data_IF_872147578706
#
_entry.id   IF_872147578706
#
_cell.length_a   1.000
_cell.length_b   1.000
_cell.length_c   1.000
_cell.angle_alpha   90.00
_cell.angle_beta   90.00
_cell.angle_gamma   90.00
#
_symmetry.space_group_name_H-M   'P 1'
#
loop_
_entity.id
_entity.type
_entity.pdbx_description
1 polymer ?
#
# COMPACT_ATOMS: atom_id res chain seq x y z
N UNK A 1 -45.84 -6.35 -79.83
CA UNK A 1 -45.82 -6.12 -78.50
C UNK A 1 -44.17 -6.25 -77.64
N UNK A 2 -43.45 -5.55 -78.08
CA UNK A 2 -42.30 -5.94 -77.31
C UNK A 2 -42.47 -5.17 -75.88
N UNK A 3 -41.47 -6.20 -75.19
CA UNK A 3 -41.37 -6.35 -73.39
C UNK A 3 -39.74 -6.35 -73.51
N UNK A 4 -39.15 -4.93 -73.58
CA UNK A 4 -37.23 -4.79 -73.23
C UNK A 4 -37.43 -5.31 -71.68
N UNK A 5 -36.46 -6.11 -71.56
CA UNK A 5 -36.19 -6.63 -70.41
C UNK A 5 -34.75 -5.67 -69.75
N UNK A 6 -35.04 -4.74 -69.16
CA UNK A 6 -34.02 -4.03 -68.19
C UNK A 6 -33.22 -4.27 -67.47
N UNK A 7 -31.92 -4.54 -67.73
CA UNK A 7 -30.80 -4.81 -67.09
C UNK A 7 -30.22 -3.65 -66.21
N UNK A 8 -30.14 -3.82 -64.44
CA UNK A 8 -29.88 -3.15 -63.45
C UNK A 8 -27.94 -3.29 -63.80
N UNK A 9 -27.57 -2.64 -64.17
CA UNK A 9 -26.04 -2.25 -63.78
C UNK A 9 -25.81 -2.02 -62.24
N UNK A 10 -25.49 -2.71 -60.93
CA UNK A 10 -25.65 -1.97 -59.80
C UNK A 10 -23.76 -2.06 -59.69
N UNK A 11 -23.04 -0.97 -59.97
CA UNK A 11 -21.85 -0.42 -60.06
C UNK A 11 -21.93 -0.60 -58.15
N UNK A 12 -20.96 -1.47 -57.47
CA UNK A 12 -20.34 -2.00 -56.24
C UNK A 12 -19.31 -0.60 -56.28
N UNK A 13 -20.08 0.64 -55.70
CA UNK A 13 -18.72 1.31 -55.20
C UNK A 13 -17.53 0.83 -53.83
N UNK A 14 -16.78 0.73 -54.20
CA UNK A 14 -15.32 0.04 -53.41
C UNK A 14 -15.55 1.09 -52.48
N UNK A 15 -16.12 0.95 -51.27
CA UNK A 15 -15.31 1.73 -50.01
C UNK A 15 -13.97 1.65 -49.54
N UNK A 16 -13.59 2.10 -50.04
CA UNK A 16 -12.11 2.08 -50.06
C UNK A 16 -11.84 2.81 -48.37
N UNK A 17 -11.77 2.06 -47.61
CA UNK A 17 -11.55 2.63 -45.85
C UNK A 17 -10.54 3.44 -46.39
N UNK A 18 -10.39 4.39 -45.43
CA UNK A 18 -8.81 5.04 -45.17
C UNK A 18 -8.03 4.40 -43.69
N UNK A 19 -7.34 3.80 -44.40
CA UNK A 19 -6.57 3.56 -43.10
C UNK A 19 -5.56 4.23 -42.63
N UNK A 20 -5.75 5.25 -42.22
CA UNK A 20 -5.16 5.57 -40.80
C UNK A 20 -3.91 4.64 -40.94
N UNK A 21 -2.68 5.83 -40.82
CA UNK A 21 -1.43 5.08 -41.05
C UNK A 21 -1.39 5.18 -39.29
N UNK A 22 -0.74 4.29 -38.86
CA UNK A 22 -0.63 4.00 -37.11
C UNK A 22 0.62 4.76 -37.27
N UNK A 23 0.94 5.77 -36.32
CA UNK A 23 2.37 6.47 -35.88
C UNK A 23 3.21 5.60 -36.39
N UNK A 24 4.18 5.67 -37.56
CA UNK A 24 4.97 5.02 -37.59
C UNK A 24 6.39 5.22 -36.85
N UNK A 25 6.74 6.61 -36.04
CA UNK A 25 7.81 7.26 -35.37
C UNK A 25 7.29 6.47 -34.22
N UNK A 26 8.22 6.20 -33.07
CA UNK A 26 8.41 5.73 -31.67
C UNK A 26 7.95 7.49 -30.87
N UNK A 27 7.57 6.97 -30.02
CA UNK A 27 6.95 7.88 -28.91
C UNK A 27 8.17 8.61 -28.15
N UNK A 28 8.47 10.09 -28.12
CA UNK A 28 9.57 10.24 -27.95
C UNK A 28 10.24 10.27 -27.08
N UNK A 29 11.10 9.88 -26.69
CA UNK A 29 11.96 9.56 -25.30
C UNK A 29 11.55 10.36 -24.18
N UNK A 30 11.85 11.99 -24.42
CA UNK A 30 11.58 13.08 -23.39
C UNK A 30 9.68 12.76 -22.84
N UNK A 31 8.83 12.06 -23.36
CA UNK A 31 7.46 11.75 -23.15
C UNK A 31 7.51 10.65 -22.16
N UNK A 32 8.23 9.45 -22.45
CA UNK A 32 8.22 8.22 -21.65
C UNK A 32 9.38 8.16 -20.89
N UNK A 33 10.82 8.67 -20.70
CA UNK A 33 11.82 8.58 -19.91
C UNK A 33 11.52 8.76 -18.53
N UNK A 34 11.57 7.56 -17.61
CA UNK A 34 11.24 7.64 -16.06
C UNK A 34 10.24 7.91 -15.93
N UNK A 35 9.23 7.28 -16.45
CA UNK A 35 7.84 7.26 -16.65
C UNK A 35 7.09 6.95 -14.98
N UNK A 36 7.48 6.15 -15.05
CA UNK A 36 7.87 5.68 -13.23
C UNK A 36 7.56 6.51 -12.04
N UNK A 37 8.87 7.83 -12.06
CA UNK A 37 8.79 8.82 -10.92
C UNK A 37 7.76 9.85 -11.18
N UNK A 38 7.28 9.94 -12.53
CA UNK A 38 6.52 11.19 -12.87
C UNK A 38 4.74 11.19 -13.10
N UNK A 39 4.65 9.72 -13.48
CA UNK A 39 3.33 9.61 -13.92
C UNK A 39 2.56 10.00 -12.97
N UNK A 40 2.27 10.28 -11.80
CA UNK A 40 1.29 10.24 -10.76
C UNK A 40 1.52 11.85 -10.86
N UNK A 41 2.47 12.89 -11.74
CA UNK A 41 2.69 14.50 -11.58
C UNK A 41 2.29 14.66 -12.50
N UNK A 42 1.64 13.71 -13.52
CA UNK A 42 1.52 14.50 -14.63
C UNK A 42 0.58 15.05 -15.07
N UNK A 43 0.03 16.05 -15.44
CA UNK A 43 -1.35 16.39 -15.79
C UNK A 43 -2.34 15.45 -16.99
N UNK A 44 -3.72 15.13 -16.27
CA UNK A 44 -4.45 14.06 -16.72
C UNK A 44 -4.55 14.19 -18.13
N UNK A 45 -4.54 15.79 -18.88
CA UNK A 45 -4.65 15.48 -20.30
C UNK A 45 -3.18 14.95 -20.63
N UNK A 46 -1.78 14.80 -20.91
CA UNK A 46 -0.44 14.52 -20.97
C UNK A 46 -0.61 13.07 -20.56
N UNK A 47 -1.21 12.05 -19.86
CA UNK A 47 -1.47 10.97 -19.47
C UNK A 47 -2.38 10.09 -20.29
N UNK A 48 -3.32 10.97 -20.59
CA UNK A 48 -3.89 10.20 -21.66
C UNK A 48 -3.50 10.35 -22.82
N UNK A 49 -2.76 11.82 -23.46
CA UNK A 49 -1.73 11.46 -24.49
C UNK A 49 -0.59 10.53 -24.94
N UNK A 50 -0.48 10.24 -23.56
CA UNK A 50 0.72 9.27 -23.86
C UNK A 50 -0.10 7.91 -23.77
N UNK A 51 -0.96 7.59 -23.16
CA UNK A 51 -1.53 6.57 -23.23
C UNK A 51 -1.80 6.05 -24.65
N UNK A 52 -3.02 7.15 -25.19
CA UNK A 52 -3.18 6.96 -26.39
C UNK A 52 -2.27 6.52 -27.41
N UNK A 53 -1.27 7.22 -27.40
CA UNK A 53 -0.12 7.18 -28.27
C UNK A 53 0.99 6.02 -28.00
N UNK A 54 0.97 5.63 -26.70
CA UNK A 54 1.09 4.05 -26.63
C UNK A 54 0.48 2.96 -27.35
N UNK A 55 -0.85 3.02 -27.25
CA UNK A 55 -1.65 1.95 -27.56
C UNK A 55 -1.52 1.99 -28.90
N UNK A 56 -1.33 3.38 -29.71
CA UNK A 56 -0.86 3.18 -31.70
C UNK A 56 -0.16 2.37 -31.87
N UNK A 57 1.11 2.28 -30.97
CA UNK A 57 1.99 1.75 -30.87
C UNK A 57 2.06 0.51 -30.72
N UNK A 58 1.38 -0.35 -30.03
CA UNK A 58 1.07 -1.49 -29.42
C UNK A 58 0.15 -2.49 -30.47
N UNK A 59 -0.18 -1.94 -31.63
CA UNK A 59 -0.81 -2.52 -33.27
C UNK A 59 0.15 -3.00 -34.12
N UNK A 60 1.31 -2.27 -33.70
CA UNK A 60 2.42 -2.29 -34.65
C UNK A 60 3.49 -3.74 -33.98
N UNK A 61 4.40 -4.30 -34.80
CA UNK A 61 5.24 -5.29 -34.31
C UNK A 61 5.93 -5.31 -33.35
N UNK A 62 5.97 -5.85 -31.99
CA UNK A 62 6.66 -5.82 -31.11
C UNK A 62 8.11 -5.78 -30.74
N UNK A 63 8.62 -6.49 -32.03
CA UNK A 63 10.00 -6.26 -32.34
C UNK A 63 10.45 -4.88 -32.04
N UNK A 64 9.49 -3.68 -32.73
CA UNK A 64 9.77 -2.37 -33.11
C UNK A 64 9.53 -1.50 -32.35
N UNK A 65 8.98 -2.10 -31.07
CA UNK A 65 8.98 -0.96 -29.41
C UNK A 65 10.15 -1.30 -28.83
N UNK A 66 10.59 0.24 -28.71
CA UNK A 66 11.71 0.54 -28.08
C UNK A 66 11.57 -0.17 -26.62
N UNK A 67 12.59 -0.17 -25.96
CA UNK A 67 12.54 -0.80 -24.51
C UNK A 67 11.93 0.18 -23.61
N UNK A 68 12.19 1.83 -23.76
CA UNK A 68 11.03 2.51 -22.75
C UNK A 68 9.58 2.67 -23.28
N UNK A 69 9.26 2.06 -24.19
CA UNK A 69 7.75 2.12 -24.54
C UNK A 69 7.57 0.97 -23.65
N UNK A 70 7.87 -0.22 -23.77
CA UNK A 70 7.77 -1.24 -23.28
C UNK A 70 7.51 -0.89 -21.74
N UNK A 71 8.87 -0.60 -20.97
CA UNK A 71 8.63 -0.06 -20.05
C UNK A 71 7.31 0.89 -19.48
N UNK A 72 6.96 1.85 -19.86
CA UNK A 72 6.40 2.92 -19.58
C UNK A 72 4.55 2.43 -20.09
N UNK A 73 4.74 0.89 -21.11
CA UNK A 73 3.55 0.62 -21.07
C UNK A 73 3.14 -0.22 -20.03
N UNK A 74 4.29 -0.72 -19.55
CA UNK A 74 4.12 -1.94 -18.32
C UNK A 74 3.26 -1.22 -17.14
N UNK A 75 4.36 -0.27 -16.96
CA UNK A 75 3.88 0.76 -15.81
C UNK A 75 2.68 1.41 -15.54
N UNK A 76 2.44 2.00 -16.70
CA UNK A 76 0.74 1.96 -16.70
C UNK A 76 -0.16 1.44 -16.90
N UNK A 77 0.15 0.09 -17.00
CA UNK A 77 -0.57 -1.01 -17.37
C UNK A 77 -0.76 -1.88 -15.58
N UNK A 78 0.41 -1.91 -14.67
CA UNK A 78 0.45 -2.89 -13.68
C UNK A 78 1.46 -1.88 -12.92
N UNK A 79 1.52 -0.62 -12.94
CA UNK A 79 2.22 -0.18 -11.64
C UNK A 79 1.40 0.04 -10.41
N UNK A 80 2.40 0.72 -9.67
CA UNK A 80 1.77 0.46 -7.86
C UNK A 80 1.22 2.13 -7.88
N UNK A 81 0.50 2.82 -8.67
CA UNK A 81 -0.66 4.03 -8.67
C UNK A 81 -2.17 3.90 -8.97
N UNK A 82 -2.50 4.81 -8.86
CA UNK A 82 -4.27 4.78 -9.03
C UNK A 82 -4.29 3.89 -7.86
N UNK A 83 -5.92 3.00 -8.26
CA UNK A 83 -6.04 1.98 -7.66
C UNK A 83 -5.26 0.99 -6.85
N UNK A 84 -3.66 0.47 -7.60
CA UNK A 84 -3.18 -0.52 -7.22
C UNK A 84 -2.23 -0.13 -6.31
N UNK A 85 -2.10 1.69 -5.60
CA UNK A 85 -1.13 2.09 -4.52
C UNK A 85 -0.88 1.62 -3.42
N UNK A 86 -0.05 1.52 -2.86
CA UNK A 86 0.12 0.35 -1.53
C UNK A 86 -0.27 0.64 -0.51
N UNK A 87 -1.23 -0.31 0.41
CA UNK A 87 -1.72 0.89 1.59
C UNK A 87 -0.70 1.49 2.46
N UNK A 88 0.80 0.73 2.53
CA UNK A 88 1.64 1.47 3.52
C UNK A 88 2.80 1.72 2.61
N UNK A 89 2.97 3.24 1.95
CA UNK A 89 4.16 3.96 1.52
C UNK A 89 5.28 3.75 2.20
N UNK A 90 6.02 3.94 1.54
CA UNK A 90 7.51 3.96 1.86
C UNK A 90 7.56 4.79 3.16
N UNK A 91 8.47 4.56 4.59
CA UNK A 91 8.35 5.10 5.58
C UNK A 91 6.95 5.13 6.47
N UNK A 92 5.79 4.84 6.03
CA UNK A 92 4.48 4.91 6.92
C UNK A 92 4.82 3.85 8.07
N UNK A 93 5.60 2.71 8.08
CA UNK A 93 5.53 1.95 8.97
C UNK A 93 6.14 2.43 10.12
N UNK A 94 7.06 3.23 9.85
CA UNK A 94 8.50 3.95 10.95
C UNK A 94 7.66 4.93 11.61
N UNK A 95 6.56 6.11 10.76
CA UNK A 95 5.36 6.87 11.38
C UNK A 95 4.76 6.44 12.77
N UNK A 96 3.67 4.97 11.95
CA UNK A 96 3.22 4.35 12.93
C UNK A 96 3.93 3.61 13.87
N UNK A 97 5.10 3.26 13.92
CA UNK A 97 5.72 2.47 15.31
C UNK A 97 6.56 3.79 16.32
N UNK A 98 6.93 4.61 15.49
CA UNK A 98 6.77 6.01 16.62
C UNK A 98 5.31 6.89 17.03
N UNK A 99 4.60 6.51 16.52
CA UNK A 99 3.07 6.88 17.08
C UNK A 99 2.73 5.78 18.72
N UNK A 100 3.17 4.74 18.00
CA UNK A 100 3.04 3.51 19.19
C UNK A 100 3.67 4.18 20.23
N UNK A 101 4.74 4.04 20.20
CA UNK A 101 5.66 4.22 21.31
C UNK A 101 5.74 5.35 22.10
N UNK A 102 5.48 7.11 21.13
CA UNK A 102 4.73 7.84 21.56
C UNK A 102 3.21 7.53 22.78
N UNK A 103 2.30 6.86 22.08
CA UNK A 103 1.20 6.82 23.27
C UNK A 103 1.78 6.06 24.18
N UNK A 104 2.41 4.95 24.34
CA UNK A 104 2.64 3.89 25.28
C UNK A 104 3.56 5.14 26.61
N UNK A 105 4.35 6.13 26.22
CA UNK A 105 4.95 6.85 26.65
C UNK A 105 4.27 7.55 27.29
N UNK A 106 3.06 8.54 26.80
CA UNK A 106 2.05 9.43 27.32
C UNK A 106 1.08 8.17 28.39
N UNK A 107 0.69 7.37 27.85
CA UNK A 107 0.28 6.35 29.09
C UNK A 107 0.27 6.20 30.37
N UNK A 108 2.27 5.42 30.31
CA UNK A 108 2.82 5.48 31.24
C UNK A 108 3.19 7.19 32.32
N UNK A 109 2.99 8.02 31.57
CA UNK A 109 3.36 9.16 32.18
C UNK A 109 2.67 9.58 32.74
N UNK A 110 1.65 9.80 32.64
CA UNK A 110 -0.20 9.45 33.06
C UNK A 110 -0.56 8.89 34.59
N UNK A 111 -0.30 7.34 34.20
CA UNK A 111 0.10 6.72 35.21
C UNK A 111 0.79 6.88 36.38
N UNK A 112 1.86 6.89 35.91
CA UNK A 112 3.08 7.42 37.23
C UNK A 112 2.47 8.57 37.63
N UNK A 113 2.13 9.55 36.69
CA UNK A 113 1.59 10.88 37.79
C UNK A 113 1.06 10.65 38.35
N UNK A 114 -0.10 10.45 38.12
CA UNK A 114 -1.44 9.84 39.01
C UNK A 114 -1.04 9.12 40.15
N UNK A 115 0.07 8.02 39.94
CA UNK A 115 0.14 6.83 40.99
C UNK A 115 0.98 7.59 41.90
N UNK A 116 1.99 8.45 41.97
CA UNK A 116 2.71 9.38 42.46
C UNK A 116 1.99 10.28 43.33
N UNK A 117 1.07 10.64 43.86
CA UNK A 117 0.01 11.53 44.41
C UNK A 117 -1.31 10.25 45.43
N UNK A 118 -0.77 8.81 45.09
CA UNK A 118 -1.34 8.46 45.70
C UNK A 118 -0.87 8.24 47.42
N UNK A 119 -1.53 7.85 48.33
CA UNK A 119 -1.15 7.58 49.75
C UNK A 119 -0.13 6.37 49.99
N UNK A 120 0.31 6.46 51.17
CA UNK A 120 1.22 5.43 51.38
C UNK A 120 0.64 3.99 51.12
N UNK A 121 1.82 3.00 51.27
CA UNK A 121 0.94 1.49 50.40
C UNK A 121 0.50 0.95 52.30
N UNK A 122 0.11 0.01 52.88
CA UNK A 122 -0.86 -0.41 53.55
C UNK A 122 0.53 -1.07 54.61
N UNK A 123 0.85 -1.09 55.85
CA UNK A 123 1.80 -1.75 56.59
C UNK A 123 2.43 -2.77 56.62
N UNK A 124 1.61 -3.71 55.84
CA UNK A 124 1.63 -5.40 55.71
C UNK A 124 2.34 -5.70 53.98
N UNK A 125 2.85 -4.52 53.50
CA UNK A 125 3.63 -5.16 52.34
C UNK A 125 4.49 -4.46 52.03
N UNK A 126 5.68 -4.64 53.36
CA UNK A 126 7.24 -4.53 53.55
C UNK A 126 7.65 -6.04 53.33
N UNK A 127 8.51 -6.08 53.33
CA UNK A 127 9.31 -7.35 52.90
C UNK A 127 9.23 -8.25 54.22
N UNK A 128 9.81 -7.30 55.74
CA UNK A 128 9.50 -7.90 56.56
C UNK A 128 8.34 -8.97 57.34
N UNK A 129 7.29 -8.13 56.90
CA UNK A 129 6.22 -8.47 57.14
C UNK A 129 5.65 -10.05 56.14
N UNK A 130 5.58 -9.86 54.95
CA UNK A 130 5.95 -10.69 54.35
C UNK A 130 6.23 -12.23 54.79
N UNK A 131 7.97 -11.74 55.07
CA UNK A 131 8.69 -12.97 55.23
C UNK A 131 7.75 -13.79 56.91
N UNK A 132 7.89 -13.33 57.69
CA UNK A 132 7.03 -13.62 58.97
C UNK A 132 5.66 -13.73 58.82
N UNK A 133 5.09 -13.57 57.84
CA UNK A 133 4.05 -14.45 57.28
C UNK A 133 4.12 -15.57 56.74
N UNK A 134 4.86 -15.39 55.75
CA UNK A 134 5.68 -16.86 55.41
C UNK A 134 6.31 -17.73 56.50
N UNK A 135 6.72 -17.14 57.24
CA UNK A 135 7.36 -18.34 58.99
C UNK A 135 6.03 -19.06 59.54
N UNK A 136 4.46 -18.15 59.17
CA UNK A 136 3.64 -18.64 59.96
C UNK A 136 3.16 -19.73 59.14
N UNK A 137 2.63 -19.41 57.86
CA UNK A 137 2.41 -20.00 56.73
C UNK A 137 3.23 -21.41 57.10
N UNK A 138 4.29 -21.69 56.76
CA UNK A 138 5.34 -22.56 57.10
C UNK A 138 4.96 -23.58 58.49
N UNK A 139 4.70 -22.61 59.82
CA UNK A 139 4.19 -23.37 60.81
C UNK A 139 3.13 -24.04 60.92
N UNK A 140 2.66 -23.74 59.77
CA UNK A 140 0.84 -24.30 59.36
C UNK A 140 0.83 -25.51 58.17
N UNK A 141 2.35 -25.61 57.53
CA UNK A 141 2.00 -26.63 56.36
C UNK A 141 1.05 -25.95 55.25
N UNK A 142 1.15 -24.45 55.13
CA UNK A 142 0.04 -24.06 54.00
C UNK A 142 0.68 -24.07 52.68
N UNK A 143 -0.01 -24.50 51.94
CA UNK A 143 0.06 -24.87 50.36
C UNK A 143 1.06 -25.97 50.30
N UNK A 144 1.28 -27.22 51.02
CA UNK A 144 1.94 -28.46 50.68
C UNK A 144 3.06 -29.03 49.60
N UNK A 145 2.60 -28.61 48.57
CA UNK A 145 2.85 -28.94 47.07
C UNK A 145 3.15 -27.80 46.09
N UNK A 146 2.81 -27.02 46.52
CA UNK A 146 2.84 -25.62 45.82
C UNK A 146 3.70 -24.20 46.86
N UNK A 147 4.42 -23.26 45.76
CA UNK A 147 4.65 -21.65 47.36
C UNK A 147 3.81 -20.79 48.14
N UNK A 148 4.33 -21.33 49.55
CA UNK A 148 3.54 -20.97 50.51
C UNK A 148 3.63 -19.01 50.49
N UNK A 149 5.37 -18.78 49.70
CA UNK A 149 5.94 -17.52 49.90
C UNK A 149 4.78 -16.94 49.29
N UNK A 150 4.58 -15.38 50.30
CA UNK A 150 3.98 -13.82 49.67
C UNK A 150 4.84 -12.64 49.54
N UNK A 151 6.40 -13.35 49.58
CA UNK A 151 7.31 -12.17 49.18
C UNK A 151 7.46 -11.33 47.92
N UNK A 152 6.63 -10.23 48.18
CA UNK A 152 6.77 -9.39 46.15
C UNK A 152 7.06 -7.87 46.47
N UNK A 153 7.22 -7.36 47.50
CA UNK A 153 7.54 -6.30 48.18
C UNK A 153 9.17 -6.38 47.57
N UNK A 154 9.87 -5.27 47.59
CA UNK A 154 11.58 -4.93 48.01
C UNK A 154 12.02 -4.42 48.94
#
# INVERSE_FOLDING_TARGET
MLRTAAARNVARAAIRGQTRFASTHPVSNASIAELEKRWESLPANDQQEIVSQLAERQKLPWSELTQSEKKAAWYISYGAWGPRRPIHPKGEAGKIATGVFIGLGICMSIFFGIRALAPPPPKTMSQEWQEMSDDYLKSKNANPWSTYSQVQSK
#
